data_IF_360040734290
#
_entry.id   IF_360040734290
#
_cell.length_a   1.000
_cell.length_b   1.000
_cell.length_c   1.000
_cell.angle_alpha   90.00
_cell.angle_beta   90.00
_cell.angle_gamma   90.00
#
_symmetry.space_group_name_H-M   'P 1'
#
loop_
_entity.id
_entity.type
_entity.pdbx_description
1 polymer ?
#
# COMPACT_ATOMS: atom_id res chain seq x y z
N UNK A 1 7.79 -5.34 23.24
CA UNK A 1 8.79 -5.71 22.24
C UNK A 1 7.93 -4.24 21.16
N UNK A 2 8.03 -3.11 20.68
CA UNK A 2 6.97 -2.33 20.01
C UNK A 2 7.98 -2.51 18.34
N UNK A 3 7.49 -3.00 17.48
CA UNK A 3 8.04 -3.35 16.50
C UNK A 3 7.96 -1.80 15.15
N UNK A 4 9.34 -1.83 15.19
CA UNK A 4 10.00 -0.72 14.00
C UNK A 4 8.70 -0.30 12.93
N UNK A 5 8.41 -1.53 12.47
CA UNK A 5 7.23 -1.47 11.01
C UNK A 5 6.59 -1.51 11.54
N UNK A 6 5.41 -0.82 12.73
CA UNK A 6 4.05 -1.21 12.71
C UNK A 6 3.25 -1.41 11.29
N UNK A 7 3.04 -0.57 10.68
CA UNK A 7 1.98 -0.08 9.50
C UNK A 7 2.83 -0.65 7.73
N UNK A 8 2.22 -2.04 7.39
CA UNK A 8 2.75 -2.86 6.58
C UNK A 8 1.81 -2.32 5.47
N UNK A 9 2.21 -1.87 4.01
CA UNK A 9 1.06 -1.82 3.04
C UNK A 9 1.63 -3.21 2.11
N UNK A 10 0.76 -4.05 1.63
CA UNK A 10 0.85 -4.89 0.63
C UNK A 10 0.15 -5.01 -0.47
N UNK A 11 0.79 -4.88 -1.15
CA UNK A 11 -0.55 -4.42 -2.98
C UNK A 11 -0.71 -6.35 -3.15
N UNK A 12 -1.83 -6.41 -4.20
CA UNK A 12 -1.90 -7.57 -4.97
C UNK A 12 -2.60 -7.24 -5.88
N UNK A 13 -1.90 -7.00 -6.96
CA UNK A 13 -1.71 -6.93 -8.19
C UNK A 13 -2.03 -8.28 -9.16
N UNK A 14 -2.83 -8.74 -9.88
CA UNK A 14 -3.58 -9.55 -10.57
C UNK A 14 -4.07 -8.95 -11.92
N UNK A 15 -4.07 -10.09 -12.84
CA UNK A 15 -4.35 -9.95 -14.36
C UNK A 15 -5.87 -8.77 -14.03
N UNK A 16 -6.78 -9.28 -13.16
CA UNK A 16 -8.09 -8.63 -13.13
C UNK A 16 -8.32 -7.96 -11.99
N UNK A 17 -7.63 -7.89 -11.03
CA UNK A 17 -7.84 -7.00 -9.80
C UNK A 17 -6.63 -6.41 -9.41
N UNK A 18 -6.80 -4.80 -8.58
CA UNK A 18 -5.96 -4.55 -7.76
C UNK A 18 -6.22 -4.30 -6.30
N UNK A 19 -5.66 -5.19 -5.26
CA UNK A 19 -6.00 -4.90 -3.60
C UNK A 19 -4.89 -3.94 -2.94
N UNK A 20 -4.98 -3.63 -2.01
CA UNK A 20 -3.99 -2.53 -1.63
C UNK A 20 -4.50 -3.11 0.12
N UNK A 21 -3.78 -3.78 0.84
CA UNK A 21 -4.11 -4.10 1.88
C UNK A 21 -3.15 -3.47 2.98
N UNK A 22 -3.39 -2.67 3.97
CA UNK A 22 -2.68 -2.00 5.02
C UNK A 22 -2.98 -2.75 6.60
N UNK A 23 -1.56 -3.65 6.68
CA UNK A 23 -1.56 -4.60 8.03
C UNK A 23 -0.57 -4.12 9.12
N UNK A 24 -1.57 -4.17 10.30
CA UNK A 24 -0.38 -3.77 11.53
C UNK A 24 0.01 -5.26 12.31
N UNK A 25 1.48 -5.08 12.04
CA UNK A 25 2.33 -6.01 12.39
C UNK A 25 2.25 -6.44 13.78
N UNK A 26 1.85 -5.34 15.30
CA UNK A 26 1.97 -5.34 16.15
C UNK A 26 0.64 -6.06 16.23
N UNK A 27 -0.35 -5.50 15.54
CA UNK A 27 -1.81 -6.35 16.07
C UNK A 27 -1.81 -7.65 15.18
N UNK A 28 -0.85 -8.26 14.21
CA UNK A 28 -1.81 -8.80 12.92
C UNK A 28 -3.53 -8.16 12.85
N UNK A 29 -3.48 -7.64 12.26
CA UNK A 29 -5.02 -7.19 12.38
C UNK A 29 -5.09 -6.65 10.65
N UNK A 30 -5.75 -6.45 9.73
CA UNK A 30 -5.83 -5.30 8.50
C UNK A 30 -6.45 -4.48 8.88
N UNK A 31 -5.98 -3.15 8.64
CA UNK A 31 -5.92 -1.60 8.90
C UNK A 31 -7.46 -1.21 8.03
N UNK A 32 -6.74 -1.05 7.06
CA UNK A 32 -7.54 -0.74 5.90
C UNK A 32 -7.28 -1.37 4.64
N UNK A 33 -8.41 -2.00 4.38
CA UNK A 33 -7.72 -2.31 2.73
C UNK A 33 -8.90 -1.46 1.82
N UNK A 34 -8.02 -1.77 0.11
CA UNK A 34 -9.49 -1.47 -0.68
C UNK A 34 -8.38 -2.02 -1.67
N UNK A 35 -9.76 -2.33 -2.60
CA UNK A 35 -9.64 -3.13 -3.77
C UNK A 35 -10.81 -3.07 -5.21
N UNK A 36 -10.22 -3.32 -6.21
CA UNK A 36 -11.12 -2.99 -7.37
C UNK A 36 -12.51 -3.70 -7.61
N UNK A 37 -12.40 -4.70 -6.97
CA UNK A 37 -13.94 -5.43 -6.66
C UNK A 37 -14.28 -4.88 -5.81
N UNK A 38 -14.56 -3.65 -5.01
CA UNK A 38 -15.28 -3.35 -4.46
C UNK A 38 -16.69 -2.14 -5.47
N UNK A 39 -17.73 -2.65 -4.99
CA UNK A 39 -18.78 -2.06 -5.96
C UNK A 39 -18.78 -0.47 -5.98
N UNK A 40 -18.41 -0.04 -5.25
CA UNK A 40 -18.06 1.64 -5.10
C UNK A 40 -17.24 1.85 -6.04
N UNK A 41 -15.87 1.40 -5.61
CA UNK A 41 -14.54 1.58 -6.78
C UNK A 41 -14.85 1.22 -8.48
N UNK A 42 -15.90 0.30 -8.62
CA UNK A 42 -16.11 -0.74 -9.27
C UNK A 42 -16.63 -0.12 -10.48
N UNK A 43 -17.77 0.62 -10.06
CA UNK A 43 -18.90 1.52 -10.22
C UNK A 43 -18.37 3.29 -11.09
N UNK A 44 -17.32 3.54 -10.11
CA UNK A 44 -16.57 4.51 -10.63
C UNK A 44 -15.13 4.27 -11.96
N UNK A 45 -15.39 2.91 -11.99
CA UNK A 45 -14.08 2.45 -12.81
C UNK A 45 -14.91 2.12 -14.47
N UNK A 46 -15.55 3.44 -15.09
CA UNK A 46 -16.42 3.35 -16.37
C UNK A 46 -15.38 2.56 -17.67
N UNK A 47 -14.48 1.83 -17.49
CA UNK A 47 -13.22 1.68 -18.49
C UNK A 47 -13.73 0.07 -18.59
N UNK A 48 -14.43 -1.16 -17.40
CA UNK A 48 -14.39 -2.50 -17.23
C UNK A 48 -13.29 -2.89 -17.31
N UNK A 49 -12.05 -2.34 -17.12
CA UNK A 49 -10.40 -2.75 -17.05
C UNK A 49 -9.92 -2.17 -15.43
N UNK A 50 -9.75 -3.04 -14.59
CA UNK A 50 -10.02 -3.06 -12.98
C UNK A 50 -8.64 -3.76 -12.86
N UNK A 51 -7.38 -3.19 -13.75
CA UNK A 51 -6.01 -3.33 -13.80
C UNK A 51 -5.43 -2.32 -14.18
N UNK A 52 -5.84 -1.24 -14.59
CA UNK A 52 -5.16 -0.16 -14.99
C UNK A 52 -4.14 0.69 -14.77
N UNK A 53 -3.23 1.38 -14.55
CA UNK A 53 -2.69 2.78 -13.84
C UNK A 53 -3.70 3.76 -12.80
N UNK A 54 -4.64 4.25 -13.61
CA UNK A 54 -5.75 4.78 -13.38
C UNK A 54 -6.70 4.15 -12.12
N UNK A 55 -7.18 2.83 -12.17
CA UNK A 55 -7.56 2.24 -11.39
C UNK A 55 -6.79 2.08 -10.00
N UNK A 56 -5.73 2.02 -10.12
CA UNK A 56 -4.41 1.38 -9.09
C UNK A 56 -4.47 3.45 -8.13
N UNK A 57 -4.54 4.35 -9.12
CA UNK A 57 -4.72 5.77 -8.12
C UNK A 57 -5.86 5.83 -7.60
N UNK A 58 -7.04 5.55 -8.30
CA UNK A 58 -8.73 5.48 -7.92
C UNK A 58 -8.30 4.22 -6.32
N UNK A 59 -7.46 3.67 -6.16
CA UNK A 59 -7.07 2.48 -4.58
C UNK A 59 -6.57 2.91 -4.13
N UNK A 60 -5.55 3.56 -4.42
CA UNK A 60 -4.85 4.33 -3.39
C UNK A 60 -5.33 5.77 -2.60
N UNK A 61 -6.24 6.59 -3.52
CA UNK A 61 -7.17 7.51 -3.23
C UNK A 61 -8.09 7.30 -1.94
N UNK A 62 -8.88 6.26 -2.52
CA UNK A 62 -9.79 5.55 -1.30
C UNK A 62 -9.12 4.94 0.06
N UNK A 63 -7.92 4.19 -0.39
CA UNK A 63 -7.15 3.45 0.74
C UNK A 63 -6.66 4.61 1.75
N UNK A 64 -5.89 5.77 1.09
CA UNK A 64 -6.20 6.98 1.78
C UNK A 64 -6.97 7.50 2.61
N UNK A 65 -8.03 7.47 2.13
CA UNK A 65 -9.40 8.11 2.72
C UNK A 65 -9.64 7.29 3.90
N UNK A 66 -9.84 6.15 3.59
CA UNK A 66 -9.76 4.95 4.76
C UNK A 66 -9.00 4.97 6.07
N UNK A 67 -7.84 5.47 5.84
CA UNK A 67 -6.60 5.52 6.70
C UNK A 67 -6.99 6.81 7.74
N UNK A 68 -7.18 7.96 6.44
CA UNK A 68 -7.79 9.24 7.21
C UNK A 68 -8.87 9.17 8.72
N UNK A 69 -9.92 8.41 8.17
CA UNK A 69 -11.23 8.15 8.92
C UNK A 69 -10.75 7.55 9.91
N UNK A 70 -9.84 6.09 9.85
CA UNK A 70 -9.13 5.76 10.81
C UNK A 70 -8.36 6.41 11.74
N UNK A 71 -7.84 7.59 11.63
CA UNK A 71 -7.02 8.57 12.33
C UNK A 71 -6.04 8.34 12.20
N UNK A 72 -5.21 7.52 11.38
CA UNK A 72 -3.50 7.53 11.20
C UNK A 72 -3.71 8.25 10.58
N UNK A 73 -3.70 9.43 9.48
CA UNK A 73 -3.00 10.51 9.43
C UNK A 73 -1.91 11.26 10.08
N UNK A 74 -2.07 11.08 11.56
CA UNK A 74 -1.15 11.94 12.49
C UNK A 74 -0.62 9.96 13.60
N UNK A 75 -1.62 9.44 13.35
CA UNK A 75 -1.46 8.99 15.08
C UNK A 75 -0.20 7.69 15.33
N UNK A 76 0.47 7.45 14.98
CA UNK A 76 1.51 6.67 15.47
C UNK A 76 3.42 7.31 15.14
N UNK A 77 3.50 8.73 14.44
CA UNK A 77 4.28 9.14 14.40
C UNK A 77 5.71 7.99 13.07
N UNK A 78 5.41 7.08 12.83
CA UNK A 78 5.81 5.96 12.60
C UNK A 78 5.46 5.37 11.09
N UNK A 79 4.55 6.47 9.97
CA UNK A 79 4.29 5.99 8.98
C UNK A 79 3.62 5.05 8.54
N UNK A 80 3.85 4.90 7.26
CA UNK A 80 2.95 3.22 6.64
C UNK A 80 4.27 3.01 5.96
N UNK A 81 4.86 1.73 6.13
CA UNK A 81 6.19 1.45 5.70
C UNK A 81 6.01 0.74 4.17
N UNK A 82 6.36 0.87 3.19
CA UNK A 82 5.88 0.39 1.69
C UNK A 82 7.06 0.09 1.05
N UNK A 83 7.89 -1.60 1.27
CA UNK A 83 9.31 -1.90 0.66
C UNK A 83 8.31 -1.88 -0.93
N UNK A 84 8.93 -0.63 -1.28
CA UNK A 84 8.55 -0.74 -3.07
C UNK A 84 8.88 -1.38 -3.98
N UNK A 85 10.21 -1.60 -3.45
CA UNK A 85 11.77 -2.74 -4.15
C UNK A 85 10.89 -4.13 -4.09
N UNK A 86 10.70 -4.51 -3.07
CA UNK A 86 10.49 -5.89 -2.81
C UNK A 86 8.99 -5.78 -3.30
N UNK A 87 8.32 -5.36 -3.78
CA UNK A 87 6.88 -5.69 -4.36
C UNK A 87 7.08 -5.65 -5.82
N UNK A 88 7.95 -4.37 -6.35
CA UNK A 88 8.34 -4.68 -7.63
C UNK A 88 9.15 -6.01 -8.21
N UNK A 89 9.92 -6.14 -7.44
CA UNK A 89 11.06 -7.59 -7.36
C UNK A 89 9.81 -8.47 -7.57
N UNK A 90 9.01 -8.72 -7.08
CA UNK A 90 8.36 -10.04 -6.67
C UNK A 90 6.93 -9.85 -7.89
N UNK A 91 6.80 -8.80 -8.08
CA UNK A 91 5.80 -8.75 -9.40
C UNK A 91 5.83 -8.31 -10.71
N UNK A 92 7.02 -8.23 -10.85
CA UNK A 92 8.24 -7.71 -12.21
C UNK A 92 7.66 -6.43 -12.73
N UNK A 93 8.53 -6.40 -13.61
CA UNK A 93 8.24 -4.47 -14.60
C UNK A 93 7.27 -3.96 -14.65
N UNK A 94 6.69 -4.71 -14.74
CA UNK A 94 5.28 -4.68 -16.00
C UNK A 94 4.38 -3.95 -15.04
N UNK A 95 4.29 -4.31 -13.68
CA UNK A 95 3.54 -3.56 -12.65
C UNK A 95 4.27 -1.99 -11.77
N UNK A 96 5.74 -2.11 -12.24
CA UNK A 96 6.06 -0.77 -11.38
C UNK A 96 5.21 0.64 -11.68
N UNK A 97 4.51 0.52 -12.78
CA UNK A 97 3.39 2.10 -13.10
C UNK A 97 2.73 1.81 -12.16
N UNK A 98 1.92 0.75 -11.91
CA UNK A 98 0.68 0.66 -11.02
C UNK A 98 1.28 0.93 -9.32
N UNK A 99 2.14 -0.01 -8.93
CA UNK A 99 2.84 0.14 -7.61
C UNK A 99 3.06 2.03 -7.54
N UNK A 100 3.43 2.34 -8.44
CA UNK A 100 4.02 4.14 -8.16
C UNK A 100 2.87 4.83 -8.55
N UNK A 101 1.63 4.23 -9.29
CA UNK A 101 0.44 5.37 -8.87
C UNK A 101 -0.26 5.58 -7.74
N UNK A 102 -0.23 3.63 -6.98
CA UNK A 102 -0.67 3.56 -5.61
C UNK A 102 -0.68 4.77 -4.23
N UNK A 103 1.42 4.53 -4.61
CA UNK A 103 2.27 5.36 -3.69
C UNK A 103 2.25 6.75 -3.91
N UNK A 104 1.78 7.29 -5.51
CA UNK A 104 1.83 9.01 -5.76
C UNK A 104 0.52 9.41 -5.24
N UNK A 105 -0.60 8.45 -5.64
CA UNK A 105 -1.81 8.77 -4.76
C UNK A 105 -2.21 8.97 -3.53
N UNK A 106 -1.21 7.68 -2.55
CA UNK A 106 -1.14 7.93 -0.94
C UNK A 106 -0.35 9.38 -1.04
N UNK A 107 0.72 9.28 -1.37
CA UNK A 107 1.74 10.55 -1.08
C UNK A 107 0.76 12.17 -1.46
N UNK A 108 -0.12 11.87 -2.52
CA UNK A 108 -0.77 13.21 -3.08
C UNK A 108 -1.80 13.46 -1.77
N UNK A 109 -2.49 12.62 -1.25
CA UNK A 109 -3.37 12.43 0.09
C UNK A 109 -2.87 12.52 1.34
N UNK A 110 -1.71 12.94 1.27
CA UNK A 110 -1.22 13.45 2.72
C UNK A 110 -0.38 11.88 3.60
N UNK A 111 -0.41 10.64 3.04
CA UNK A 111 -0.20 10.46 4.24
C UNK A 111 1.33 9.91 4.04
N UNK A 112 1.86 10.07 5.70
CA UNK A 112 3.44 9.84 5.88
C UNK A 112 3.79 8.13 5.36
N UNK A 113 4.34 8.12 3.86
CA UNK A 113 4.89 6.76 3.92
C UNK A 113 6.25 6.62 4.13
N UNK A 114 7.03 5.85 4.80
CA UNK A 114 8.44 5.62 4.62
C UNK A 114 8.65 4.03 3.34
N UNK A 115 9.67 4.84 3.01
CA UNK A 115 10.14 4.13 1.80
C UNK A 115 11.39 3.16 2.70
N UNK A 116 11.13 2.26 3.06
CA UNK A 116 12.01 1.44 3.00
C UNK A 116 13.46 1.01 2.00
N UNK A 117 14.04 1.93 1.33
CA UNK A 117 14.99 1.56 0.94
C UNK A 117 16.31 0.73 1.56
N UNK A 118 16.45 -0.29 0.51
CA UNK A 118 17.28 -1.39 1.80
C UNK A 118 18.60 -0.93 2.06
N UNK A 119 18.57 -0.21 3.26
CA UNK A 119 19.63 -0.30 4.03
C UNK A 119 19.20 -0.41 5.79
N UNK A 120 19.05 -2.07 6.03
CA UNK A 120 19.13 -2.89 7.28
C UNK A 120 19.47 -3.59 6.78
N UNK A 121 20.49 -4.37 6.81
CA UNK A 121 21.22 -5.34 6.66
C UNK A 121 21.80 -5.44 8.19
N UNK A 122 20.77 -5.03 9.18
CA UNK A 122 21.64 -5.90 10.33
C UNK A 122 21.26 -7.18 10.30
N UNK A 123 22.24 -7.64 10.00
CA UNK A 123 22.21 -9.53 10.60
C UNK A 123 22.91 -9.32 11.64
N UNK A 124 22.21 -10.31 12.19
CA UNK A 124 22.60 -10.69 13.74
C UNK A 124 23.91 -11.28 13.80
N UNK A 125 24.96 -10.51 13.75
CA UNK A 125 26.29 -11.41 13.78
C UNK A 125 25.78 -12.66 15.24
N UNK A 126 26.32 -14.56 14.54
CA UNK A 126 26.63 -14.89 15.33
C UNK A 126 27.87 -14.58 15.52
N UNK A 127 27.89 -14.68 17.08
CA UNK A 127 29.06 -14.66 17.77
C UNK A 127 29.30 -16.32 18.14
#
# INVERSE_FOLDING_TARGET
MTVLKRYVLRLFISIKYITANVVDRNNGRIVATASTVEHSIKVSLECGRSCNAKAATVVGEVLAMRLKVEGLELGLGRGIHVDVNKEVEKKGFKNHTKIWAVVNALKNNGVKLILDDDKDNSRPGYQ
#
